data_IF_810498470377
#
_entry.id   IF_810498470377
#
_cell.length_a   1.000
_cell.length_b   1.000
_cell.length_c   1.000
_cell.angle_alpha   90.00
_cell.angle_beta   90.00
_cell.angle_gamma   90.00
#
_symmetry.space_group_name_H-M   'P 1'
#
loop_
_entity.id
_entity.type
_entity.pdbx_description
1 polymer ?
#
# COMPACT_ATOMS: atom_id res chain seq x y z
N UNK A 1 -3.73 5.50 18.13
CA UNK A 1 -3.43 5.16 16.85
C UNK A 1 -1.96 4.68 16.73
N UNK A 2 -1.32 4.22 15.90
CA UNK A 2 -0.05 4.00 15.88
C UNK A 2 0.71 5.16 15.34
N UNK A 3 1.94 5.41 15.93
CA UNK A 3 3.10 6.68 15.00
C UNK A 3 3.52 5.93 14.09
N UNK A 4 4.33 6.96 12.94
CA UNK A 4 4.86 6.21 12.20
C UNK A 4 6.15 5.40 12.80
N UNK A 5 6.85 6.02 14.00
CA UNK A 5 8.11 5.15 14.57
C UNK A 5 7.83 3.70 14.73
N UNK A 6 6.42 4.05 15.39
CA UNK A 6 5.96 2.45 15.94
C UNK A 6 6.36 1.72 14.82
N UNK A 7 5.10 2.12 13.70
CA UNK A 7 5.01 1.80 12.65
C UNK A 7 6.17 1.06 11.88
N UNK A 8 7.26 1.49 11.54
CA UNK A 8 8.39 1.05 11.20
C UNK A 8 8.73 -0.33 12.23
N UNK A 9 8.57 -0.30 13.22
CA UNK A 9 9.53 -1.18 14.10
C UNK A 9 7.73 -2.61 13.75
N UNK A 10 6.96 -2.54 13.77
CA UNK A 10 6.26 -3.35 13.58
C UNK A 10 6.17 -4.26 12.28
N UNK A 11 6.50 -3.36 11.51
CA UNK A 11 7.13 -3.59 10.22
C UNK A 11 7.87 -5.01 10.25
N UNK A 12 8.97 -4.42 10.52
CA UNK A 12 10.71 -4.95 10.89
C UNK A 12 10.08 -6.18 11.34
N UNK A 13 9.37 -5.96 12.84
CA UNK A 13 9.37 -7.36 13.85
C UNK A 13 8.80 -8.29 12.60
N UNK A 14 7.97 -8.54 11.94
CA UNK A 14 6.73 -8.83 11.46
C UNK A 14 7.22 -10.01 9.37
N UNK A 15 8.19 -8.61 9.31
CA UNK A 15 8.87 -9.04 7.63
C UNK A 15 10.34 -9.13 7.33
N UNK A 16 10.89 -8.65 8.30
CA UNK A 16 12.51 -8.74 8.55
C UNK A 16 13.09 -10.32 7.90
N UNK A 17 12.16 -11.18 8.18
CA UNK A 17 12.55 -12.60 7.56
C UNK A 17 12.04 -12.94 6.49
N UNK A 18 11.19 -11.86 5.56
CA UNK A 18 11.20 -12.09 4.26
C UNK A 18 12.09 -11.06 3.26
N UNK A 19 13.23 -11.09 3.04
CA UNK A 19 13.80 -9.98 2.81
C UNK A 19 14.13 -9.07 1.52
N UNK A 20 13.09 -9.66 0.24
CA UNK A 20 12.75 -9.02 -0.22
C UNK A 20 11.85 -8.20 -0.52
N UNK A 21 10.75 -8.81 0.25
CA UNK A 21 9.34 -7.73 0.68
C UNK A 21 9.78 -6.53 2.31
N UNK A 22 10.73 -7.18 2.74
CA UNK A 22 11.21 -6.47 3.90
C UNK A 22 11.67 -4.56 3.01
N UNK A 23 12.63 -5.22 2.07
CA UNK A 23 13.40 -3.83 1.31
C UNK A 23 12.39 -3.00 0.64
N UNK A 24 11.25 -3.92 -0.19
CA UNK A 24 10.46 -3.25 -0.63
C UNK A 24 9.74 -2.41 0.23
N UNK A 25 9.05 -2.87 1.53
CA UNK A 25 8.57 -2.18 2.69
C UNK A 25 9.20 -1.23 2.83
N UNK A 26 10.48 -1.00 3.11
CA UNK A 26 11.26 0.15 3.60
C UNK A 26 11.59 1.22 2.39
N UNK A 27 11.36 0.98 0.97
CA UNK A 27 10.88 1.81 0.48
C UNK A 27 10.29 2.45 -0.13
N UNK A 28 9.08 1.98 0.47
CA UNK A 28 8.24 2.44 0.20
C UNK A 28 7.78 3.28 1.99
N UNK A 29 7.63 2.86 2.26
CA UNK A 29 7.98 3.80 3.86
C UNK A 29 8.62 4.95 3.81
N UNK A 30 9.78 4.77 3.31
CA UNK A 30 10.60 6.33 3.24
C UNK A 30 10.06 7.06 2.33
N UNK A 31 9.78 6.40 1.04
CA UNK A 31 9.33 7.00 0.37
C UNK A 31 7.63 8.25 0.40
N UNK A 32 6.94 7.20 1.43
CA UNK A 32 6.02 7.88 2.40
C UNK A 32 6.21 8.70 3.33
N UNK A 33 7.33 8.66 3.67
CA UNK A 33 7.67 10.08 4.87
C UNK A 33 7.88 11.26 4.29
N UNK A 34 8.78 11.20 3.07
CA UNK A 34 9.28 12.48 2.12
C UNK A 34 8.08 12.89 1.62
N UNK A 35 6.86 12.38 1.16
CA UNK A 35 5.61 12.71 0.49
C UNK A 35 4.91 13.33 1.61
N UNK A 36 4.55 12.25 2.71
CA UNK A 36 3.69 13.11 3.73
C UNK A 36 4.17 15.07 4.36
N UNK A 37 5.82 14.64 4.42
CA UNK A 37 6.50 16.10 4.43
C UNK A 37 6.47 17.39 3.22
N UNK A 38 6.24 16.70 2.41
CA UNK A 38 6.51 17.67 1.14
C UNK A 38 4.79 18.55 0.94
N UNK A 39 3.79 17.56 1.74
CA UNK A 39 2.70 17.69 1.41
C UNK A 39 1.91 18.26 2.37
N UNK A 40 2.40 18.54 3.90
CA UNK A 40 2.18 18.75 4.82
C UNK A 40 0.86 18.27 5.51
N UNK A 41 1.16 16.36 5.58
CA UNK A 41 0.01 15.69 6.03
C UNK A 41 0.16 15.42 7.20
N UNK A 42 -0.74 16.24 8.29
CA UNK A 42 -0.32 15.90 9.63
C UNK A 42 -0.59 14.77 10.26
N UNK A 43 -1.62 13.75 9.78
CA UNK A 43 -2.49 12.63 10.76
C UNK A 43 -1.39 11.48 10.71
N UNK A 44 -0.34 11.78 9.81
CA UNK A 44 0.64 10.06 9.78
C UNK A 44 0.03 8.53 9.72
N UNK A 45 -1.22 9.10 9.13
CA UNK A 45 -2.02 8.09 8.58
C UNK A 45 -1.14 7.24 7.03
N UNK A 46 -1.02 7.74 6.28
CA UNK A 46 0.41 7.43 5.21
C UNK A 46 1.48 7.12 5.46
N UNK A 47 2.35 7.29 6.32
CA UNK A 47 3.31 6.48 6.94
C UNK A 47 3.43 5.50 7.36
N UNK A 48 2.31 5.27 8.69
CA UNK A 48 1.51 4.09 8.81
C UNK A 48 1.08 3.38 7.77
N UNK A 49 0.71 3.45 7.22
CA UNK A 49 -0.24 2.76 6.38
C UNK A 49 1.41 2.01 5.21
N UNK A 50 2.09 3.00 4.81
CA UNK A 50 3.12 2.45 4.26
C UNK A 50 4.03 1.96 4.55
N UNK A 51 4.47 1.75 5.90
CA UNK A 51 5.15 0.93 6.34
C UNK A 51 4.51 -0.54 6.60
N UNK A 52 3.42 -0.41 7.04
CA UNK A 52 2.13 -1.93 7.28
C UNK A 52 1.60 -2.73 6.16
N UNK A 53 1.47 -2.11 5.03
CA UNK A 53 0.87 -2.15 3.78
C UNK A 53 0.38 -3.07 3.74
N UNK A 54 1.99 -4.34 3.71
CA UNK A 54 2.60 -5.45 3.61
C UNK A 54 2.80 -6.74 4.73
N UNK A 55 2.18 -6.25 5.70
CA UNK A 55 2.38 -6.85 6.87
C UNK A 55 1.85 -7.97 6.99
N UNK A 56 0.13 -8.31 6.45
CA UNK A 56 -0.54 -9.69 6.02
C UNK A 56 0.59 -10.34 5.20
N UNK A 57 1.95 -10.17 4.68
CA UNK A 57 2.65 -11.49 4.49
C UNK A 57 3.76 -12.01 5.08
N UNK A 58 3.38 -11.67 6.71
CA UNK A 58 4.28 -12.06 7.80
C UNK A 58 3.64 -13.58 8.20
N UNK A 59 4.37 -14.44 8.34
CA UNK A 59 3.92 -15.65 8.88
C UNK A 59 3.23 -15.59 9.93
N UNK A 60 3.16 -14.76 10.87
CA UNK A 60 2.37 -14.75 12.14
C UNK A 60 1.03 -13.89 11.71
N UNK A 61 0.80 -13.22 10.76
CA UNK A 61 0.04 -12.39 10.16
C UNK A 61 -0.80 -13.15 9.24
N UNK A 62 -0.60 -14.25 8.62
CA UNK A 62 -0.95 -14.65 7.65
C UNK A 62 -2.59 -15.61 7.81
N UNK A 63 -3.59 -15.03 7.55
CA UNK A 63 -4.81 -16.11 7.93
C UNK A 63 -5.20 -16.81 6.58
N UNK A 64 -5.72 -16.01 5.93
CA UNK A 64 -6.52 -15.95 4.78
C UNK A 64 -5.20 -16.36 3.64
N UNK A 65 -4.06 -16.02 3.72
CA UNK A 65 -3.15 -16.21 2.37
C UNK A 65 -3.48 -14.47 1.31
N UNK A 66 -4.58 -13.72 1.56
CA UNK A 66 -5.11 -12.35 0.92
C UNK A 66 -4.25 -11.35 1.73
N UNK A 67 -3.08 -11.00 1.45
CA UNK A 67 -2.31 -10.14 2.32
C UNK A 67 -2.87 -8.79 2.97
N UNK A 68 -3.99 -8.09 2.14
CA UNK A 68 -4.54 -6.82 2.18
C UNK A 68 -5.41 -7.07 3.21
N UNK A 69 -6.62 -8.47 3.50
CA UNK A 69 -7.44 -8.61 4.50
C UNK A 69 -6.36 -8.78 5.65
N UNK A 70 -5.92 -10.12 5.36
CA UNK A 70 -5.49 -10.47 6.97
C UNK A 70 -4.36 -9.18 7.31
N UNK A 71 -3.48 -8.67 6.78
CA UNK A 71 -2.87 -7.28 7.50
C UNK A 71 -4.26 -6.36 8.08
N UNK A 72 -5.31 -6.10 7.39
CA UNK A 72 -5.97 -4.92 7.62
C UNK A 72 -6.77 -5.76 9.08
N UNK A 73 -6.91 -6.94 8.89
CA UNK A 73 -7.79 -7.51 10.17
C UNK A 73 -6.39 -7.42 11.54
N UNK A 74 -5.83 -7.97 10.83
CA UNK A 74 -4.60 -8.18 12.30
C UNK A 74 -3.89 -6.25 13.01
N UNK A 75 -4.00 -5.63 11.83
CA UNK A 75 -4.14 -3.98 12.69
C UNK A 75 -5.11 -3.70 13.37
N UNK A 76 -6.52 -3.99 12.95
CA UNK A 76 -7.61 -3.83 13.52
C UNK A 76 -7.38 -3.92 15.32
N UNK A 77 -7.50 -5.82 15.26
CA UNK A 77 -7.54 -6.35 16.53
C UNK A 77 -6.17 -5.81 17.10
N UNK A 78 -5.08 -5.62 17.14
CA UNK A 78 -3.77 -4.67 17.91
C UNK A 78 -4.42 -3.16 17.61
N UNK A 79 -5.51 -2.97 17.78
CA UNK A 79 -5.74 -1.33 17.73
C UNK A 79 -4.82 -0.20 17.16
N UNK A 80 -4.14 -0.73 16.15
CA UNK A 80 -3.24 0.51 15.06
C UNK A 80 -4.39 1.60 14.82
N UNK A 81 -5.53 1.35 14.65
CA UNK A 81 -6.30 2.43 13.88
C UNK A 81 -6.64 2.40 12.93
N UNK A 82 -8.44 2.90 13.11
CA UNK A 82 -9.18 2.16 11.74
C UNK A 82 -9.06 2.21 10.58
N UNK A 83 -8.40 3.93 10.66
CA UNK A 83 -8.23 4.45 9.10
C UNK A 83 -7.17 4.16 8.58
N UNK A 84 -5.80 3.80 9.25
CA UNK A 84 -4.77 2.77 8.73
C UNK A 84 -5.04 1.61 8.65
N UNK A 85 -6.17 0.55 8.93
CA UNK A 85 -6.40 -0.65 8.73
C UNK A 85 -7.15 -0.74 7.47
N UNK A 86 -8.04 0.15 7.12
CA UNK A 86 -9.03 0.41 6.00
C UNK A 86 -7.86 0.65 4.39
N UNK A 87 -6.72 1.70 4.89
CA UNK A 87 -5.65 2.03 3.82
C UNK A 87 -4.88 0.61 3.67
N UNK A 88 -4.55 -0.01 4.60
CA UNK A 88 -4.04 -1.36 4.18
C UNK A 88 -4.73 -2.08 3.45
N UNK A 89 -6.04 -2.60 3.76
CA UNK A 89 -7.23 -3.44 3.24
C UNK A 89 -7.08 -3.36 1.89
N UNK A 90 -7.18 -1.84 1.52
CA UNK A 90 -7.48 -1.46 0.04
C UNK A 90 -6.52 -0.52 -0.91
N UNK A 91 -4.99 -1.06 -0.14
CA UNK A 91 -4.00 -0.73 -1.01
C UNK A 91 -3.59 -0.74 -2.01
N UNK A 92 -3.41 -0.40 -3.15
CA UNK A 92 -2.54 -0.82 -4.77
C UNK A 92 -4.47 -1.04 -5.28
N UNK A 93 -5.35 -1.03 -4.83
CA UNK A 93 -6.52 -1.53 -5.63
C UNK A 93 -6.87 -2.82 -5.34
N UNK A 94 -6.80 -3.39 -4.08
CA UNK A 94 -6.86 -4.57 -3.93
C UNK A 94 -8.20 -5.18 -4.14
N UNK A 95 -9.11 -4.70 -4.09
CA UNK A 95 -10.25 -4.72 -4.30
C UNK A 95 -10.39 -5.60 -5.77
N UNK A 96 -9.72 -5.72 -6.46
CA UNK A 96 -9.65 -6.51 -7.72
C UNK A 96 -8.76 -7.87 -7.39
N UNK A 97 -8.04 -7.73 -6.75
CA UNK A 97 -7.61 -8.99 -6.44
C UNK A 97 -8.06 -10.15 -5.62
N UNK A 98 -8.86 -8.97 -4.44
CA UNK A 98 -10.16 -9.66 -3.81
C UNK A 98 -11.31 -10.18 -4.41
N UNK A 99 -11.81 -10.40 -5.45
CA UNK A 99 -12.34 -10.00 -6.57
C UNK A 99 -11.97 -11.93 -7.17
N UNK A 100 -10.92 -11.72 -7.89
CA UNK A 100 -10.17 -12.87 -8.47
C UNK A 100 -10.63 -14.06 -7.42
N UNK A 101 -10.11 -13.29 -5.90
CA UNK A 101 -9.72 -14.42 -4.88
C UNK A 101 -10.95 -15.02 -3.94
N UNK A 102 -11.83 -14.75 -4.64
CA UNK A 102 -13.52 -14.70 -3.99
C UNK A 102 -13.35 -14.13 -2.27
N UNK A 103 -12.49 -12.80 -1.72
CA UNK A 103 -12.89 -12.15 -0.82
C UNK A 103 -13.39 -10.82 -0.74
N UNK A 104 -14.01 -10.79 -2.05
CA UNK A 104 -14.57 -8.91 -2.35
C UNK A 104 -15.52 -8.83 -1.16
N UNK A 105 -16.27 -9.86 -0.66
CA UNK A 105 -17.34 -9.17 -0.01
C UNK A 105 -16.74 -9.16 1.58
N UNK A 106 -16.36 -9.96 2.55
CA UNK A 106 -15.76 -9.76 3.07
C UNK A 106 -14.49 -8.55 3.15
N UNK A 107 -13.74 -8.28 2.37
CA UNK A 107 -13.18 -6.51 2.30
C UNK A 107 -13.89 -5.77 2.02
N UNK A 108 -15.14 -5.76 1.60
CA UNK A 108 -16.05 -4.77 1.62
C UNK A 108 -16.29 -4.54 2.97
N UNK A 109 -16.92 -5.65 3.52
CA UNK A 109 -17.92 -5.30 4.70
C UNK A 109 -17.58 -5.01 5.31
N UNK A 110 -16.07 -5.61 5.82
CA UNK A 110 -14.97 -5.27 7.15
C UNK A 110 -14.33 -3.90 6.97
N UNK A 111 -13.70 -3.27 5.95
CA UNK A 111 -13.12 -2.08 5.45
C UNK A 111 -13.78 -1.25 4.56
N UNK A 112 -14.40 -0.14 5.09
CA UNK A 112 -14.85 1.12 3.80
C UNK A 112 -13.59 1.86 3.30
N UNK A 113 -13.73 1.42 1.66
CA UNK A 113 -12.81 1.91 1.08
C UNK A 113 -12.57 3.82 1.03
N UNK A 114 -10.94 4.29 1.32
CA UNK A 114 -11.33 5.78 1.73
C UNK A 114 -10.84 5.79 -0.24
N UNK A 115 -11.27 7.57 -0.10
CA UNK A 115 -10.93 8.36 -1.17
C UNK A 115 -10.29 9.70 -0.83
N UNK A 116 -9.26 9.52 -1.41
CA UNK A 116 -8.56 10.77 -0.23
C UNK A 116 -7.26 10.70 -1.01
N UNK A 117 -6.33 12.15 -0.58
CA UNK A 117 -5.12 11.83 -1.45
C UNK A 117 -3.97 11.03 -0.49
N UNK A 118 -4.07 10.90 0.46
CA UNK A 118 -3.79 9.93 1.52
C UNK A 118 -3.56 8.40 0.87
N UNK A 119 -4.69 7.71 0.35
CA UNK A 119 -4.91 7.01 -0.17
C UNK A 119 -4.04 6.79 -1.97
N UNK A 120 -4.07 8.17 -2.71
CA UNK A 120 -3.70 7.73 -3.58
C UNK A 120 -2.23 8.14 -4.12
N UNK A 121 -1.91 9.05 -2.27
CA UNK A 121 -0.27 9.14 -2.06
C UNK A 121 0.16 7.60 -1.75
N UNK A 122 -0.79 6.74 -1.12
CA UNK A 122 -0.13 5.43 -0.74
C UNK A 122 0.00 4.60 -1.80
N UNK A 123 -0.87 4.48 -2.71
CA UNK A 123 -0.97 3.59 -4.22
C UNK A 123 0.33 4.24 -4.83
N UNK A 124 0.34 5.39 -4.92
CA UNK A 124 1.60 6.33 -5.35
C UNK A 124 3.28 5.39 -5.17
N UNK A 125 3.17 5.70 -3.34
CA UNK A 125 4.28 5.21 -3.02
C UNK A 125 5.28 3.96 -3.57
N UNK A 126 3.75 2.52 -3.39
CA UNK A 126 4.15 1.03 -3.73
C UNK A 126 3.97 0.95 -5.51
N UNK A 127 3.34 1.74 -5.84
CA UNK A 127 3.45 1.69 -7.26
C UNK A 127 4.76 2.21 -8.20
N UNK A 128 5.80 3.07 -7.17
CA UNK A 128 6.66 3.49 -8.04
C UNK A 128 8.20 3.26 -6.97
N UNK A 129 7.34 2.15 -6.35
CA UNK A 129 8.64 1.55 -5.48
C UNK A 129 9.10 0.16 -6.12
N UNK A 130 9.87 -0.24 -6.28
CA UNK A 130 10.70 -1.83 -6.80
C UNK A 130 10.67 -2.63 -6.00
N UNK A 131 11.06 -4.05 -6.16
CA UNK A 131 10.84 -4.99 -4.83
C UNK A 131 12.32 -5.09 -4.15
N UNK A 132 13.00 -4.08 -4.68
CA UNK A 132 14.28 -4.16 -4.15
C UNK A 132 14.39 -2.87 -2.98
N UNK A 133 13.61 -1.85 -3.10
CA UNK A 133 13.03 -0.87 -2.36
C UNK A 133 13.76 0.52 -3.33
N UNK A 134 14.01 0.03 -4.69
CA UNK A 134 14.36 0.85 -5.53
C UNK A 134 13.56 1.76 -6.26
N UNK A 135 13.90 3.08 -6.45
CA UNK A 135 12.60 3.95 -7.18
C UNK A 135 12.42 3.35 -8.58
N UNK A 136 10.86 3.20 -8.88
CA UNK A 136 10.70 2.91 -10.75
C UNK A 136 9.87 3.54 -11.26
N UNK A 137 9.35 3.51 -12.22
CA UNK A 137 8.14 4.46 -13.15
C UNK A 137 6.85 3.28 -13.03
N UNK A 138 5.97 3.96 -12.58
CA UNK A 138 4.53 2.88 -12.55
C UNK A 138 4.59 1.89 -13.78
N UNK A 139 5.26 1.98 -14.77
CA UNK A 139 5.04 1.77 -16.29
C UNK A 139 6.11 0.10 -15.82
N UNK A 140 7.34 0.47 -15.30
CA UNK A 140 8.18 -0.49 -15.04
C UNK A 140 7.88 -1.60 -13.33
N UNK A 141 7.32 -0.45 -12.80
CA UNK A 141 6.50 -1.42 -12.24
C UNK A 141 5.72 -2.58 -11.96
N UNK A 142 5.05 -2.52 -12.90
CA UNK A 142 3.58 -3.14 -13.67
C UNK A 142 4.51 -4.36 -14.31
N UNK A 143 5.36 -3.92 -15.33
CA UNK A 143 5.98 -5.10 -16.36
C UNK A 143 6.78 -5.98 -15.04
N UNK A 144 7.36 -5.73 -14.28
CA UNK A 144 8.36 -6.53 -13.02
C UNK A 144 7.22 -7.68 -12.08
N UNK A 145 5.64 -6.90 -12.27
CA UNK A 145 4.78 -7.83 -11.49
C UNK A 145 4.59 -8.89 -12.35
N UNK A 146 4.23 -8.07 -13.44
CA UNK A 146 3.62 -9.51 -14.93
C UNK A 146 4.60 -10.02 -14.91
N UNK A 147 6.41 -10.13 -15.15
CA UNK A 147 7.66 -10.89 -15.54
C UNK A 147 7.72 -12.17 -13.97
N UNK A 148 7.25 -11.55 -12.84
CA UNK A 148 7.22 -12.07 -11.75
C UNK A 148 6.19 -13.49 -11.72
N UNK A 149 4.85 -12.83 -11.71
CA UNK A 149 3.71 -14.03 -12.03
C UNK A 149 3.02 -14.21 -12.91
N UNK A 150 3.96 -14.05 -14.28
CA UNK A 150 3.15 -14.88 -15.23
C UNK A 150 1.43 -14.80 -15.33
N UNK A 151 1.14 -15.67 -15.41
CA UNK A 151 0.00 -15.54 -16.14
C UNK A 151 -1.63 -16.09 -14.95
N UNK A 152 -0.70 -15.90 -13.45
CA UNK A 152 -1.36 -16.29 -12.14
C UNK A 152 -2.59 -15.03 -12.07
N UNK A 153 -3.24 -15.66 -10.91
CA UNK A 153 -4.48 -14.49 -10.34
C UNK A 153 -3.94 -13.30 -9.79
N UNK A 154 -2.66 -12.88 -9.89
CA UNK A 154 -1.58 -11.45 -9.29
C UNK A 154 -2.17 -10.93 -10.20
N UNK A 155 -1.39 -11.33 -11.90
CA UNK A 155 -1.44 -10.62 -12.74
C UNK A 155 -2.55 -10.59 -13.83
N UNK A 156 -3.57 -11.46 -13.39
CA UNK A 156 -5.10 -10.99 -13.25
C UNK A 156 -5.56 -10.04 -12.86
N UNK A 157 -5.04 -10.29 -11.52
CA UNK A 157 -6.01 -8.87 -10.39
C UNK A 157 -5.25 -7.58 -11.35
N UNK A 158 -4.31 -7.65 -11.59
CA UNK A 158 -3.64 -6.26 -11.61
C UNK A 158 -3.93 -5.96 -13.37
N UNK A 159 -4.01 -6.75 -13.96
CA UNK A 159 -4.95 -6.23 -15.47
C UNK A 159 -5.94 -5.47 -15.09
N UNK A 160 -6.52 -6.26 -14.44
CA UNK A 160 -8.20 -5.57 -14.03
C UNK A 160 -7.73 -4.52 -13.45
N UNK A 161 -6.92 -4.09 -12.00
CA UNK A 161 -6.65 -3.05 -11.16
C UNK A 161 -6.11 -1.94 -12.12
N UNK A 162 -5.15 -2.00 -12.86
CA UNK A 162 -3.85 -1.06 -13.75
C UNK A 162 -5.05 -0.02 -13.80
N UNK A 163 -6.01 0.45 -14.66
CA UNK A 163 -6.52 1.49 -15.11
C UNK A 163 -6.81 2.06 -13.55
N UNK A 164 -7.13 1.66 -12.74
CA UNK A 164 -7.20 2.49 -11.71
C UNK A 164 -6.12 2.55 -10.51
N UNK A 165 -4.72 1.73 -10.79
CA UNK A 165 -3.50 2.43 -10.19
C UNK A 165 -3.45 3.27 -11.05
N UNK A 166 -3.34 3.24 -12.05
CA UNK A 166 -2.57 4.82 -13.09
C UNK A 166 -3.64 5.64 -12.59
N UNK A 167 -4.90 5.79 -12.66
CA UNK A 167 -5.34 7.01 -12.03
C UNK A 167 -4.82 7.56 -10.89
N UNK A 168 -4.95 6.60 -9.91
CA UNK A 168 -4.62 7.12 -8.58
C UNK A 168 -3.28 7.20 -8.29
N UNK A 169 -2.25 6.82 -9.09
CA UNK A 169 -0.69 7.56 -9.43
C UNK A 169 -0.69 9.61 -10.36
N UNK A 170 -2.07 8.97 -11.16
CA UNK A 170 -1.94 10.77 -12.09
C UNK A 170 -2.74 11.77 -11.08
N UNK A 171 -3.65 11.21 -10.34
CA UNK A 171 -3.87 12.24 -9.67
C UNK A 171 -3.16 13.12 -8.64
N UNK A 172 -2.01 11.85 -7.95
CA UNK A 172 -1.34 12.02 -7.13
C UNK A 172 -0.12 13.32 -7.64
N UNK A 173 0.37 12.40 -9.03
CA UNK A 173 1.45 13.16 -9.07
C UNK A 173 0.83 14.30 -9.72
N UNK A 174 -0.55 14.81 -10.01
CA UNK A 174 -0.87 16.16 -10.17
C UNK A 174 -0.86 16.83 -8.89
N UNK A 175 -1.15 16.75 -8.09
CA UNK A 175 -1.47 16.94 -6.54
C UNK A 175 0.00 17.62 -6.35
N UNK A 176 1.10 16.41 -5.87
CA UNK A 176 2.57 17.38 -5.95
C UNK A 176 2.58 18.72 -6.76
N UNK A 177 2.96 18.26 -8.34
CA UNK A 177 2.89 19.55 -9.43
C UNK A 177 2.23 20.74 -9.05
N UNK A 178 1.42 20.59 -8.19
CA UNK A 178 0.44 21.73 -7.78
C UNK A 178 0.83 22.20 -6.62
N UNK A 179 1.24 21.74 -5.43
CA UNK A 179 1.88 21.86 -4.31
C UNK A 179 3.13 22.75 -4.37
N UNK A 180 4.02 22.44 -5.38
CA UNK A 180 5.33 23.09 -5.94
C UNK A 180 5.66 24.10 -6.73
N UNK A 181 4.18 24.69 -6.64
CA UNK A 181 4.07 26.41 -7.22
C UNK A 181 4.33 27.40 -6.13
N UNK A 182 4.86 28.11 -6.40
CA UNK A 182 5.01 29.05 -5.28
C UNK A 182 3.34 29.59 -5.29
N UNK A 183 2.89 30.30 -4.19
CA UNK A 183 1.78 31.14 -4.08
C UNK A 183 2.13 32.41 -4.74
N UNK A 184 1.45 32.59 -5.47
CA UNK A 184 1.11 34.18 -6.24
C UNK A 184 1.21 35.03 -5.71
#
# INVERSE_FOLDING_TARGET
MITAADSWVLAERYLAELPRRWRHVQGVGHRAEHVAEALRLADGALVAAAWLHDIGYGPAVTETGFHPLDGARFLRRIGAGDRVARLVAHHSCAVYEARVRGFEQDLLAEFEPERSVTYDALVFCDMTTGPDGEETSFEDRVREVYERYGEGDVARALRMAEPCLKAAVDRFSQAMKASDRPAR
#
